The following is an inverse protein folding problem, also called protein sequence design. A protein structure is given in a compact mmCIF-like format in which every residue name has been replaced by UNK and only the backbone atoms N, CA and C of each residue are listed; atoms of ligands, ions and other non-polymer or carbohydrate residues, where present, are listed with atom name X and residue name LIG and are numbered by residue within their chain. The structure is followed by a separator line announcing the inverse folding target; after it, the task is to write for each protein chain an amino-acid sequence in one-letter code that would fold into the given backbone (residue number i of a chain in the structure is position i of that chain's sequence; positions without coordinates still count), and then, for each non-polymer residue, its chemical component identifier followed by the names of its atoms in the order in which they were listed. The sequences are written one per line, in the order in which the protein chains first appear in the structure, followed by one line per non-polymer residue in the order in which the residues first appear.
data_IF_843697065532
#
_entry.id   IF_843697065532
#
_cell.length_a   1.000
_cell.length_b   1.000
_cell.length_c   1.000
_cell.angle_alpha   90.00
_cell.angle_beta   90.00
_cell.angle_gamma   90.00
#
_symmetry.space_group_name_H-M   'P 1'
#
loop_
_entity.id
_entity.type
_entity.pdbx_description
1 polymer ?
#
# COMPACT_ATOMS: atom_id res chain seq x y z
N UNK A 1 48.18 0.22 34.04
CA UNK A 1 48.01 1.31 33.06
C UNK A 1 47.47 0.53 31.58
N UNK A 2 48.14 -0.62 31.37
CA UNK A 2 47.62 -0.98 30.07
C UNK A 2 46.09 -1.44 29.63
N UNK A 3 45.19 -1.04 30.04
CA UNK A 3 43.84 -1.91 29.80
C UNK A 3 42.93 -0.75 29.88
N UNK A 4 43.29 0.37 30.15
CA UNK A 4 42.31 1.41 30.02
C UNK A 4 41.87 2.34 28.12
N UNK A 5 43.06 1.16 27.20
CA UNK A 5 42.68 2.31 26.00
C UNK A 5 42.41 1.15 25.12
N UNK A 6 42.14 -0.09 25.14
CA UNK A 6 40.94 -1.52 24.92
C UNK A 6 39.75 -1.54 25.69
N UNK A 7 39.09 -0.52 26.03
CA UNK A 7 38.15 0.17 25.50
C UNK A 7 37.02 0.42 23.89
N UNK A 8 37.68 -1.05 23.51
CA UNK A 8 37.55 -1.02 22.02
C UNK A 8 35.74 -0.20 21.92
N UNK A 9 35.61 0.85 21.12
CA UNK A 9 34.15 1.55 21.36
C UNK A 9 33.50 0.28 20.01
N UNK A 10 32.20 -0.53 21.49
CA UNK A 10 31.96 -1.03 20.10
C UNK A 10 31.01 -0.92 19.44
N UNK A 11 30.93 -1.28 18.35
CA UNK A 11 30.11 -0.44 17.37
C UNK A 11 29.06 -0.12 17.34
N UNK A 12 28.01 1.30 17.63
CA UNK A 12 26.60 1.42 18.01
C UNK A 12 26.23 0.02 16.80
N UNK A 13 25.22 -0.52 17.48
CA UNK A 13 24.18 -1.84 16.88
C UNK A 13 22.92 -0.82 16.64
N UNK A 14 22.06 -0.92 15.64
CA UNK A 14 20.60 -0.44 15.23
C UNK A 14 19.95 -1.55 14.43
N UNK A 15 18.76 -1.47 14.78
CA UNK A 15 17.95 -2.37 13.95
C UNK A 15 16.55 -1.59 13.02
N UNK A 16 15.96 -1.79 12.55
CA UNK A 16 15.00 -1.42 11.19
C UNK A 16 13.70 -2.40 11.60
N UNK A 17 12.31 -1.78 12.43
CA UNK A 17 11.77 -3.20 12.54
C UNK A 17 10.22 -2.19 11.97
N UNK A 18 9.51 -3.14 11.31
CA UNK A 18 7.88 -2.74 10.11
C UNK A 18 7.65 -3.56 9.25
N UNK A 19 5.91 -2.93 9.37
CA UNK A 19 5.63 -4.05 8.29
C UNK A 19 6.41 -4.50 6.89
N UNK A 20 5.85 -5.23 6.13
CA UNK A 20 6.36 -5.59 4.75
C UNK A 20 5.72 -4.39 4.06
N UNK A 21 7.15 -4.10 3.04
CA UNK A 21 6.83 -3.18 2.10
C UNK A 21 6.70 -1.41 2.46
N UNK A 22 6.81 -1.31 3.47
CA UNK A 22 7.56 0.09 4.13
C UNK A 22 8.66 0.78 3.59
N UNK A 23 9.57 0.12 2.91
CA UNK A 23 10.92 0.62 2.36
C UNK A 23 11.50 0.13 3.01
N UNK A 24 11.59 -0.76 4.23
CA UNK A 24 12.89 -1.08 5.34
C UNK A 24 14.39 -1.09 4.75
N UNK A 25 14.23 -2.29 3.60
CA UNK A 25 15.64 -2.65 2.65
C UNK A 25 16.03 -1.45 1.80
N UNK A 26 15.10 -0.79 1.20
CA UNK A 26 15.46 0.80 0.11
C UNK A 26 16.35 1.65 1.31
N UNK A 27 15.52 1.70 2.78
CA UNK A 27 16.43 2.71 3.47
C UNK A 27 18.02 2.31 3.92
N UNK A 28 17.77 0.96 4.24
CA UNK A 28 19.06 0.29 4.36
C UNK A 28 19.95 0.22 3.24
N UNK A 29 20.03 0.28 2.20
CA UNK A 29 20.54 0.25 1.03
C UNK A 29 21.36 1.62 0.42
N UNK A 30 19.88 2.69 1.15
CA UNK A 30 20.76 3.95 1.26
C UNK A 30 21.53 4.44 2.03
N UNK A 31 21.89 3.83 3.11
CA UNK A 31 22.54 4.49 4.21
C UNK A 31 23.91 3.17 3.68
N UNK A 32 23.79 2.36 2.90
CA UNK A 32 25.19 1.58 3.26
C UNK A 32 26.22 2.25 1.74
N UNK A 33 25.53 3.04 1.24
CA UNK A 33 26.38 3.80 0.34
C UNK A 33 26.38 3.14 -1.21
N UNK A 34 25.95 1.62 -1.33
CA UNK A 34 25.98 0.98 -2.29
C UNK A 34 24.40 0.33 -2.66
N UNK A 35 24.45 0.82 -4.00
CA UNK A 35 23.34 -0.05 -4.71
C UNK A 35 23.37 -1.48 -4.32
N UNK A 36 23.18 -2.65 -3.32
CA UNK A 36 23.48 -3.83 -3.10
C UNK A 36 22.86 -4.14 -2.13
N UNK A 37 21.40 -4.01 -2.42
CA UNK A 37 20.31 -5.55 -1.99
C UNK A 37 19.57 -5.66 -3.38
N UNK A 38 19.38 -6.87 -3.99
CA UNK A 38 18.33 -6.70 -4.54
C UNK A 38 16.95 -6.08 -4.18
N UNK A 39 16.81 -5.50 -5.03
CA UNK A 39 15.30 -4.74 -4.54
C UNK A 39 14.49 -5.01 -5.46
N UNK A 40 14.06 -6.41 -4.96
CA UNK A 40 12.62 -6.52 -5.49
C UNK A 40 11.67 -6.00 -4.88
N UNK A 41 11.01 -5.62 -5.53
CA UNK A 41 9.23 -5.12 -5.02
C UNK A 41 8.06 -6.52 -4.59
N UNK A 42 8.89 -7.10 -3.93
CA UNK A 42 8.28 -8.66 -3.84
C UNK A 42 7.93 -8.64 -2.09
N UNK A 43 7.06 -9.18 -1.79
CA UNK A 43 7.18 -9.22 -0.20
C UNK A 43 7.84 -10.97 -0.03
N UNK A 44 8.99 -11.30 0.74
CA UNK A 44 9.73 -11.88 1.07
C UNK A 44 11.11 -11.83 0.63
N UNK A 45 11.79 -10.86 -0.11
CA UNK A 45 13.01 -10.74 -0.64
C UNK A 45 14.13 -10.87 0.55
N UNK A 46 14.23 -10.85 1.70
CA UNK A 46 15.03 -10.47 2.66
C UNK A 46 15.81 -11.96 3.30
N UNK A 47 16.79 -12.24 2.69
CA UNK A 47 17.12 -13.84 2.97
C UNK A 47 17.51 -14.70 4.17
N UNK A 48 17.26 -13.55 5.22
CA UNK A 48 18.21 -13.54 6.33
C UNK A 48 18.71 -12.21 7.73
N UNK A 49 18.63 -12.49 8.68
CA UNK A 49 19.22 -11.29 9.60
C UNK A 49 20.51 -11.46 9.17
N UNK A 50 21.18 -10.34 8.53
CA UNK A 50 22.24 -9.64 8.31
C UNK A 50 22.77 -8.54 8.90
N UNK A 51 23.61 -8.83 9.28
CA UNK A 51 24.35 -7.27 10.07
C UNK A 51 25.23 -6.75 8.55
N UNK A 52 25.11 -5.18 8.26
CA UNK A 52 25.65 -4.16 7.55
C UNK A 52 26.26 -3.46 8.46
N UNK A 53 27.55 -3.27 7.94
CA UNK A 53 28.61 -2.05 8.31
C UNK A 53 28.28 -0.53 7.64
N UNK A 54 28.08 0.18 8.48
CA UNK A 54 28.15 1.74 7.49
C UNK A 54 29.79 2.49 7.81
N UNK A 55 29.41 3.27 6.66
CA UNK A 55 30.94 3.76 6.17
C UNK A 55 31.50 4.96 7.83
N UNK A 56 30.69 4.93 8.57
CA UNK A 56 31.13 5.62 9.90
C UNK A 56 31.21 4.60 11.17
N UNK A 57 31.44 3.06 10.98
CA UNK A 57 31.53 2.10 11.83
C UNK A 57 30.48 1.82 12.60
N UNK A 58 28.98 2.34 12.35
CA UNK A 58 28.06 1.89 12.91
C UNK A 58 27.39 0.37 12.13
N UNK A 59 26.36 -0.38 12.85
CA UNK A 59 25.97 -1.34 12.47
C UNK A 59 24.49 -1.78 12.41
N UNK A 60 24.14 -2.20 11.28
CA UNK A 60 22.49 -2.21 11.10
C UNK A 60 21.99 -3.16 10.81
N UNK A 61 20.91 -4.04 11.76
CA UNK A 61 20.32 -5.68 11.33
C UNK A 61 19.57 -5.35 10.31
N UNK A 62 19.53 -5.48 8.96
CA UNK A 62 18.16 -6.03 8.11
C UNK A 62 17.14 -6.87 8.77
N UNK A 63 16.10 -6.71 9.05
CA UNK A 63 14.66 -7.66 9.61
C UNK A 63 13.81 -7.57 7.99
N UNK A 64 13.15 -9.05 7.72
CA UNK A 64 12.10 -9.39 7.54
C UNK A 64 11.33 -8.51 8.20
N UNK A 65 9.86 -8.09 6.65
CA UNK A 65 8.59 -7.35 7.56
C UNK A 65 7.61 -8.37 8.32
N UNK A 66 7.53 -7.77 9.46
CA UNK A 66 6.69 -8.99 10.16
C UNK A 66 5.41 -7.94 10.17
N UNK A 67 4.19 -8.78 10.07
CA UNK A 67 3.00 -8.77 10.51
C UNK A 67 2.42 -9.52 11.50
N UNK A 68 1.79 -8.98 12.71
CA UNK A 68 0.97 -9.92 13.40
C UNK A 68 0.05 -10.87 12.91
N UNK A 69 -0.14 -12.13 13.63
CA UNK A 69 -1.23 -12.46 13.36
C UNK A 69 -2.62 -12.59 13.91
N UNK A 70 -3.64 -11.00 14.51
CA UNK A 70 -4.57 -10.89 14.67
C UNK A 70 -4.60 -9.28 15.08
N UNK A 71 -5.25 -8.72 13.85
CA UNK A 71 -6.07 -7.41 14.24
C UNK A 71 -7.11 -7.45 14.97
N UNK A 72 -7.33 -6.65 16.03
CA UNK A 72 -8.64 -6.28 17.01
C UNK A 72 -9.28 -5.25 16.26
N UNK A 73 -8.74 -4.27 15.20
CA UNK A 73 -9.65 -3.45 14.47
C UNK A 73 -9.19 -4.11 13.08
N UNK A 74 -10.60 -4.22 12.11
CA UNK A 74 -10.89 -4.82 11.03
C UNK A 74 -10.06 -3.45 9.88
N UNK A 75 -9.93 -1.77 10.24
CA UNK A 75 -10.00 -0.97 9.57
C UNK A 75 -8.72 -0.98 9.51
N UNK A 76 -7.54 -1.56 10.57
CA UNK A 76 -6.14 -1.23 10.29
C UNK A 76 -5.84 -2.52 9.61
N UNK A 77 -6.37 -4.10 9.37
CA UNK A 77 -6.44 -5.04 8.30
C UNK A 77 -6.00 -4.11 7.06
N UNK A 78 -7.70 -3.55 6.65
CA UNK A 78 -7.85 -3.29 5.64
C UNK A 78 -6.65 -1.71 4.92
N UNK A 79 -6.33 -1.06 5.70
CA UNK A 79 -5.48 -0.18 5.40
C UNK A 79 -3.85 -0.73 5.49
N UNK A 80 -3.46 -1.66 5.63
CA UNK A 80 -2.38 -2.68 5.52
C UNK A 80 -2.59 -3.28 4.50
N UNK A 81 -4.03 -3.52 3.58
CA UNK A 81 -3.76 -4.44 2.67
C UNK A 81 -4.23 -3.22 1.58
N UNK A 82 -4.38 -2.22 1.65
CA UNK A 82 -4.58 -0.73 0.89
C UNK A 82 -3.02 -0.10 0.75
N UNK A 83 -2.10 -0.64 1.47
CA UNK A 83 -0.87 -0.20 1.45
C UNK A 83 0.33 -1.33 0.64
N UNK A 84 -0.53 -2.36 0.39
CA UNK A 84 0.34 -3.91 0.03
C UNK A 84 0.67 -4.33 0.71
N UNK A 85 0.90 -4.04 2.10
CA UNK A 85 1.36 -4.53 3.38
C UNK A 85 1.40 -6.07 3.31
N UNK A 86 0.04 -6.65 2.69
CA UNK A 86 -0.69 -7.93 3.02
C UNK A 86 -0.55 -8.01 1.37
N UNK A 87 0.07 -9.45 1.32
CA UNK A 87 0.17 -10.04 -0.29
C UNK A 87 -1.48 -10.11 -0.84
N UNK A 88 -1.68 -9.69 -2.44
CA UNK A 88 -2.65 -9.21 -3.09
C UNK A 88 -2.98 -10.79 -3.53
N UNK A 89 -2.59 -11.72 -3.58
CA UNK A 89 -2.82 -12.98 -3.68
C UNK A 89 -3.91 -13.74 -2.96
N UNK A 90 -3.78 -13.21 -1.61
CA UNK A 90 -4.99 -14.02 -0.36
C UNK A 90 -5.94 -13.06 -0.71
N UNK A 91 -6.24 -12.12 -1.52
CA UNK A 91 -7.05 -11.19 -1.09
C UNK A 91 -8.16 -10.80 -2.45
N UNK A 92 -9.71 -10.71 -1.94
CA UNK A 92 -10.50 -10.19 -3.15
C UNK A 92 -9.94 -8.78 -2.95
N UNK A 93 -9.29 -8.65 -4.77
CA UNK A 93 -8.47 -7.57 -5.38
C UNK A 93 -9.86 -6.73 -5.56
N UNK A 94 -10.82 -6.79 -5.89
CA UNK A 94 -11.87 -5.92 -6.41
C UNK A 94 -12.85 -5.10 -5.26
N UNK A 95 -12.94 -6.18 -4.29
CA UNK A 95 -13.38 -5.69 -3.12
C UNK A 95 -12.83 -5.09 -2.35
N UNK A 96 -11.24 -5.28 -1.74
CA UNK A 96 -10.72 -4.30 -1.15
C UNK A 96 -10.43 -2.48 -2.28
N UNK A 97 -10.35 -2.90 -3.93
CA UNK A 97 -10.12 -1.67 -4.62
C UNK A 97 -12.09 -1.18 -4.44
N UNK A 98 -12.77 -1.49 -3.95
CA UNK A 98 -14.14 -1.49 -3.38
C UNK A 98 -14.52 -0.34 -2.00
N UNK A 99 -13.10 -0.95 -0.91
CA UNK A 99 -13.56 -0.39 0.34
C UNK A 99 -12.39 0.70 0.19
N UNK A 100 -11.34 0.91 -0.60
CA UNK A 100 -10.66 1.78 -1.01
C UNK A 100 -11.23 3.04 -1.27
N UNK A 101 -11.97 2.60 -2.50
CA UNK A 101 -12.79 4.02 -2.95
C UNK A 101 -13.71 4.73 -1.77
N UNK A 102 -14.37 3.76 -1.08
CA UNK A 102 -14.86 4.19 -0.28
C UNK A 102 -14.36 5.84 0.59
N UNK A 103 -13.55 5.49 1.36
CA UNK A 103 -12.22 5.96 1.95
C UNK A 103 -11.58 6.85 0.89
N UNK A 104 -11.65 6.81 -0.05
CA UNK A 104 -11.04 8.01 -1.39
C UNK A 104 -12.32 8.83 -1.63
N UNK A 105 -13.86 8.42 -1.64
CA UNK A 105 -14.64 9.24 -1.71
C UNK A 105 -15.04 10.53 -0.85
N UNK A 106 -14.84 9.67 0.06
CA UNK A 106 -15.29 10.16 1.23
C UNK A 106 -14.42 11.74 1.95
N UNK A 107 -12.75 11.40 1.57
CA UNK A 107 -12.43 11.76 2.33
C UNK A 107 -11.00 12.66 1.10
N UNK A 108 -11.04 12.41 -0.09
CA UNK A 108 -10.66 13.08 -1.40
C UNK A 108 -11.11 12.40 -2.66
N UNK A 109 -12.33 13.29 -2.51
CA UNK A 109 -13.24 13.50 -3.83
C UNK A 109 -12.63 13.56 -5.12
N UNK A 110 -12.01 15.21 -4.66
CA UNK A 110 -11.58 16.11 -5.44
C UNK A 110 -9.94 15.17 -6.40
N UNK A 111 -9.62 14.67 -5.71
CA UNK A 111 -8.28 13.98 -5.81
C UNK A 111 -8.87 12.71 -6.80
N UNK A 112 -9.72 11.73 -6.48
CA UNK A 112 -10.54 10.53 -7.57
C UNK A 112 -10.79 11.38 -8.61
N UNK A 113 -12.17 12.10 -8.75
CA UNK A 113 -12.53 13.05 -9.50
C UNK A 113 -11.58 12.94 -10.34
N UNK A 114 -10.48 14.16 -10.70
CA UNK A 114 -9.30 14.59 -11.06
C UNK A 114 -8.36 13.17 -11.63
N UNK A 115 -8.07 12.42 -10.68
CA UNK A 115 -7.76 11.12 -11.32
C UNK A 115 -7.93 10.78 -12.58
N UNK A 116 -9.46 10.15 -12.42
CA UNK A 116 -9.54 9.28 -13.61
C UNK A 116 -10.76 9.94 -14.30
N UNK A 117 -10.96 11.30 -14.89
CA UNK A 117 -11.50 12.58 -15.24
C UNK A 117 -13.33 11.97 -15.39
N UNK A 118 -13.84 11.96 -14.07
CA UNK A 118 -14.82 11.86 -13.57
C UNK A 118 -15.74 13.11 -13.95
N UNK A 119 -16.76 13.22 -13.83
CA UNK A 119 -17.38 14.66 -14.12
C UNK A 119 -18.47 14.92 -13.00
N UNK A 120 -18.31 13.82 -11.89
CA UNK A 120 -18.71 14.03 -10.29
C UNK A 120 -18.30 12.42 -9.98
N UNK A 121 -18.68 12.45 -9.09
CA UNK A 121 -19.02 11.20 -7.82
C UNK A 121 -20.62 10.56 -7.77
N UNK A 122 -20.66 9.62 -7.49
CA UNK A 122 -22.10 9.23 -8.00
C UNK A 122 -22.83 9.71 -7.03
N UNK A 123 -24.10 10.38 -6.65
CA UNK A 123 -24.99 10.47 -5.35
C UNK A 123 -26.13 9.44 -5.25
N UNK A 124 -26.10 9.28 -3.59
CA UNK A 124 -26.84 7.98 -3.14
C UNK A 124 -28.28 8.05 -3.78
N UNK A 125 -28.61 8.97 -4.56
CA UNK A 125 -30.62 9.14 -5.58
C UNK A 125 -29.92 8.52 -7.22
N UNK A 126 -28.40 8.43 -7.13
CA UNK A 126 -28.26 7.63 -8.19
C UNK A 126 -28.94 6.40 -8.85
N UNK A 127 -29.56 6.22 -9.53
CA UNK A 127 -30.13 4.70 -9.72
C UNK A 127 -28.96 4.06 -11.08
N UNK A 128 -28.06 2.84 -11.15
CA UNK A 128 -27.63 2.63 -12.09
C UNK A 128 -28.00 0.92 -11.82
N UNK A 129 -27.76 -0.02 -12.95
CA UNK A 129 -28.23 -1.29 -12.67
C UNK A 129 -26.94 -2.13 -13.66
N UNK A 130 -27.02 -3.64 -12.36
CA UNK A 130 -26.14 -4.33 -13.40
C UNK A 130 -26.49 -5.20 -14.50
N UNK A 131 -25.69 -5.80 -14.99
CA UNK A 131 -26.35 -6.64 -16.10
C UNK A 131 -27.87 -7.60 -16.24
N UNK A 132 -27.92 -7.91 -14.59
CA UNK A 132 -29.31 -8.12 -13.97
C UNK A 132 -30.33 -7.62 -13.96
N UNK A 133 -30.27 -6.22 -13.91
CA UNK A 133 -30.97 -5.73 -13.73
C UNK A 133 -31.43 -5.34 -11.82
N UNK A 134 -30.13 -5.53 -11.19
CA UNK A 134 -30.00 -5.09 -9.75
C UNK A 134 -29.28 -3.94 -9.42
N UNK A 135 -30.31 -2.84 -8.58
CA UNK A 135 -29.49 -1.79 -8.53
C UNK A 135 -28.04 -1.93 -7.89
N UNK A 136 -27.15 -0.89 -8.39
CA UNK A 136 -25.63 -1.11 -7.47
C UNK A 136 -25.61 0.43 -7.19
N UNK A 137 -25.27 0.32 -5.72
CA UNK A 137 -24.31 1.46 -4.72
C UNK A 137 -24.00 2.30 -5.45
N UNK A 138 -23.77 3.92 -5.14
CA UNK A 138 -22.84 4.81 -6.18
C UNK A 138 -21.05 4.85 -5.56
N UNK A 139 -20.91 3.52 -4.93
CA UNK A 139 -19.62 3.33 -4.75
C UNK A 139 -19.15 2.89 -6.13
N UNK A 140 -19.95 1.39 -6.44
CA UNK A 140 -19.96 0.51 -7.78
C UNK A 140 -20.05 1.66 -8.70
N UNK A 141 -21.39 2.18 -8.82
CA UNK A 141 -21.06 3.26 -10.28
C UNK A 141 -19.95 4.22 -10.49
N UNK A 142 -19.00 4.65 -9.27
CA UNK A 142 -17.79 4.99 -9.49
C UNK A 142 -16.79 3.95 -10.21
N UNK A 143 -17.01 3.06 -9.74
CA UNK A 143 -15.65 2.14 -10.06
C UNK A 143 -16.32 1.75 -11.16
N UNK A 144 -17.30 1.40 -12.05
CA UNK A 144 -18.22 1.60 -13.05
C UNK A 144 -17.63 2.34 -14.15
N UNK A 145 -17.75 3.66 -13.83
CA UNK A 145 -17.28 5.01 -14.50
C UNK A 145 -16.10 5.11 -14.46
N UNK A 146 -15.28 4.48 -13.95
CA UNK A 146 -13.45 4.46 -13.60
C UNK A 146 -13.69 3.41 -14.82
N UNK A 147 -14.06 1.89 -14.82
CA UNK A 147 -13.75 1.21 -15.77
C UNK A 147 -13.86 1.48 -17.11
N UNK A 148 -14.98 2.56 -17.19
CA UNK A 148 -15.58 2.92 -18.49
C UNK A 148 -14.70 3.95 -19.05
N UNK A 149 -14.31 4.79 -18.28
CA UNK A 149 -12.98 5.79 -18.75
C UNK A 149 -11.58 5.03 -18.76
N UNK A 150 -11.43 4.06 -18.46
CA UNK A 150 -10.33 3.11 -18.96
C UNK A 150 -10.14 2.16 -19.82
N UNK A 151 -11.98 1.50 -20.50
CA UNK A 151 -12.00 1.03 -21.39
C UNK A 151 -11.25 -0.59 -20.81
N UNK A 152 -11.62 -0.81 -19.47
CA UNK A 152 -11.72 -1.93 -19.08
C UNK A 152 -13.09 -2.69 -19.01
N UNK A 153 -13.41 -3.06 -20.15
CA UNK A 153 -14.71 -4.00 -20.86
C UNK A 153 -13.80 -5.25 -21.15
N UNK A 154 -15.23 -6.35 -20.64
CA UNK A 154 -15.06 -7.67 -20.96
C UNK A 154 -15.63 -7.74 -22.59
N UNK A 155 -15.58 -8.85 -22.89
CA UNK A 155 -16.35 -9.51 -24.00
C UNK A 155 -17.47 -9.50 -23.47
N UNK A 156 -18.62 -9.11 -24.49
CA UNK A 156 -19.93 -8.93 -24.36
C UNK A 156 -20.79 -8.04 -23.52
N UNK A 157 -19.40 -6.60 -23.21
CA UNK A 157 -19.94 -4.95 -23.19
C UNK A 157 -20.35 -5.64 -20.91
N UNK A 158 -19.53 -6.09 -20.66
CA UNK A 158 -19.50 -6.60 -19.03
C UNK A 158 -18.02 -5.81 -19.04
N UNK A 159 -18.69 -5.48 -17.75
CA UNK A 159 -17.14 -4.51 -16.93
C UNK A 159 -16.07 -5.60 -16.14
N UNK A 160 -14.93 -4.91 -16.24
CA UNK A 160 -13.47 -5.80 -15.56
C UNK A 160 -14.01 -5.03 -13.85
N UNK A 161 -14.49 -6.06 -13.42
CA UNK A 161 -13.91 -5.29 -12.32
C UNK A 161 -12.64 -5.64 -11.16
N UNK A 162 -12.55 -6.65 -11.75
CA UNK A 162 -10.94 -7.41 -11.00
C UNK A 162 -9.54 -6.51 -11.39
N UNK A 163 -9.83 -5.83 -12.70
CA UNK A 163 -8.24 -5.12 -13.64
C UNK A 163 -9.03 -3.79 -12.98
N UNK A 164 -10.37 -3.30 -12.87
CA UNK A 164 -10.94 -1.84 -12.43
C UNK A 164 -10.06 -1.53 -11.06
N UNK A 165 -10.07 -2.65 -10.28
CA UNK A 165 -9.99 -2.71 -8.64
C UNK A 165 -7.96 -3.30 -8.66
N UNK A 166 -7.52 -3.68 -9.43
CA UNK A 166 -6.57 -3.52 -9.69
C UNK A 166 -5.24 -2.42 -10.12
N UNK A 167 -5.72 -1.85 -10.87
CA UNK A 167 -5.66 -0.47 -11.23
C UNK A 167 -5.85 0.52 -10.42
N UNK A 168 -7.17 0.64 -9.54
CA UNK A 168 -7.28 1.54 -8.28
C UNK A 168 -5.88 1.03 -7.61
N UNK A 169 -5.92 0.18 -6.96
CA UNK A 169 -4.98 -0.32 -5.93
C UNK A 169 -3.34 0.13 -6.50
N UNK A 170 -2.93 0.02 -7.67
CA UNK A 170 -2.00 0.17 -7.77
C UNK A 170 -1.51 1.66 -8.08
N UNK A 171 -2.33 2.61 -8.65
CA UNK A 171 -2.18 3.75 -8.43
C UNK A 171 -2.65 4.80 -7.05
N UNK A 172 -3.25 4.08 -6.47
CA UNK A 172 -3.26 4.59 -4.73
C UNK A 172 -1.63 3.83 -4.46
N UNK A 173 -1.21 2.87 -4.11
CA UNK A 173 0.01 2.56 -4.10
C UNK A 173 1.31 3.13 -4.56
N UNK A 174 1.18 3.74 -6.24
CA UNK A 174 1.86 4.44 -6.91
C UNK A 174 2.37 6.20 -6.24
N UNK A 175 0.85 6.57 -5.39
CA UNK A 175 1.08 8.02 -4.80
C UNK A 175 0.24 8.71 -6.03
N UNK A 176 -0.25 8.03 -7.73
CA UNK A 176 -0.65 8.74 -8.67
C UNK A 176 -2.09 9.36 -8.49
N UNK A 177 -2.71 8.68 -7.91
CA UNK A 177 -4.16 9.50 -7.39
C UNK A 177 -3.75 10.90 -6.73
N UNK A 178 -3.28 10.63 -5.40
CA UNK A 178 -2.44 11.71 -4.73
C UNK A 178 -1.72 11.35 -3.77
N UNK A 179 -1.55 12.36 -2.82
CA UNK A 179 -0.77 12.10 -1.47
C UNK A 179 -1.89 12.03 -0.35
N UNK A 180 -1.99 10.48 -0.03
CA UNK A 180 -3.11 9.46 0.37
C UNK A 180 -3.21 9.81 1.72
N UNK A 181 -3.71 10.23 3.12
CA UNK A 181 -3.00 9.35 4.62
C UNK A 181 -4.35 9.16 4.90
N UNK A 182 -4.60 7.77 4.86
CA UNK A 182 -5.75 6.91 5.55
C UNK A 182 -5.94 6.94 7.04
N UNK A 183 -5.06 8.00 8.06
CA UNK A 183 -5.04 7.77 9.45
C UNK A 183 -5.10 9.32 9.95
N UNK A 184 -5.52 9.78 10.73
CA UNK A 184 -5.35 11.09 10.91
C UNK A 184 -5.20 10.91 13.06
N UNK A 185 -4.46 11.59 13.13
CA UNK A 185 -3.89 11.66 14.89
C UNK A 185 -5.36 12.22 15.43
N UNK A 186 -6.09 11.09 16.43
CA UNK A 186 -6.79 11.94 17.26
C UNK A 186 -6.26 13.03 18.35
N UNK A 187 -7.14 14.33 17.49
CA UNK A 187 -6.52 15.67 18.51
C UNK A 187 -6.77 15.30 19.90
N UNK A 188 -5.73 15.72 20.57
CA UNK A 188 -6.17 15.83 22.25
C UNK A 188 -6.66 16.87 22.84
#
# INVERSE_FOLDING_TARGET
ERNKERSLRRPLRMMIVGVPNVGKSSFINRLIGKKSAKTGDRPGVTKGKQWVTLENGMQLLDTPGILWPKFEDPHVGLNLAFCGSIKDEILNVQDLAYELLKVLRKNYPEELIARYKLDGLMSDDEEGYNEYGEPLDPVLLDMEAIALKRGFIQSGKRIDYERTGRAILDEFRAGIIGNITLERPVLK
#
